data_IF_029302315109
#
_entry.id   IF_029302315109
#
_cell.length_a   1.000
_cell.length_b   1.000
_cell.length_c   1.000
_cell.angle_alpha   90.00
_cell.angle_beta   90.00
_cell.angle_gamma   90.00
#
_symmetry.space_group_name_H-M   'P 1'
#
loop_
_entity.id
_entity.type
_entity.pdbx_description
1 polymer ?
#
# COMPACT_ATOMS: atom_id res chain seq x y z
N UNK A 1 -10.80 3.12 13.46
CA UNK A 1 -10.98 2.20 14.11
C UNK A 1 -9.54 2.37 15.09
N UNK A 2 -9.15 2.57 16.18
CA UNK A 2 -8.47 3.14 17.11
C UNK A 2 -6.76 1.98 17.68
N UNK A 3 -5.54 2.75 17.01
CA UNK A 3 -4.55 2.21 17.21
C UNK A 3 -4.16 1.54 18.89
N UNK A 4 -3.61 0.49 18.81
CA UNK A 4 -3.26 0.09 20.40
C UNK A 4 -2.31 -1.01 19.99
N UNK A 5 -1.55 -1.65 21.28
CA UNK A 5 -0.52 -2.13 21.69
C UNK A 5 -0.66 -4.01 20.54
N UNK A 6 -2.05 -4.13 20.43
CA UNK A 6 -2.92 -5.45 19.90
C UNK A 6 -2.45 -5.38 17.99
N UNK A 7 -2.44 -4.11 17.47
CA UNK A 7 -2.58 -3.69 15.79
C UNK A 7 -2.13 -2.79 15.63
N UNK A 8 -0.69 -2.64 16.56
CA UNK A 8 0.11 -0.99 15.57
C UNK A 8 1.08 -1.49 14.88
N UNK A 9 1.39 -2.33 15.00
CA UNK A 9 2.08 -3.16 13.62
C UNK A 9 2.16 -2.99 12.26
N UNK A 10 0.94 -3.48 12.24
CA UNK A 10 -0.10 -3.40 10.71
C UNK A 10 0.07 -1.96 10.70
N UNK A 11 -0.41 -1.26 10.95
CA UNK A 11 -0.26 0.64 11.22
C UNK A 11 1.11 0.83 10.91
N UNK A 12 2.03 0.66 11.41
CA UNK A 12 3.24 0.89 10.92
C UNK A 12 4.08 0.29 10.00
N UNK A 13 3.74 -0.89 9.27
CA UNK A 13 3.91 -0.89 7.86
C UNK A 13 3.06 -0.71 6.93
N UNK A 14 1.62 -0.66 6.96
CA UNK A 14 0.75 0.58 6.31
C UNK A 14 1.91 2.08 6.38
N UNK A 15 1.66 2.69 7.40
CA UNK A 15 2.50 3.96 7.38
C UNK A 15 4.01 4.00 6.79
N UNK A 16 4.37 3.13 6.41
CA UNK A 16 5.77 2.59 5.68
C UNK A 16 5.55 2.87 4.32
N UNK A 17 4.48 1.93 3.78
CA UNK A 17 4.08 1.58 2.73
C UNK A 17 3.32 2.78 1.67
N UNK A 18 2.98 3.53 2.80
CA UNK A 18 2.47 5.04 2.39
C UNK A 18 0.79 4.42 1.81
N UNK A 19 0.46 3.48 2.64
CA UNK A 19 -0.87 2.96 2.08
C UNK A 19 -2.10 3.15 3.19
N UNK A 20 -1.46 4.28 4.12
CA UNK A 20 -2.81 4.98 5.17
C UNK A 20 -3.00 6.36 4.49
N UNK A 21 -4.07 6.69 4.94
CA UNK A 21 -4.75 8.10 4.70
C UNK A 21 -4.00 9.05 5.25
N UNK A 22 -4.43 10.55 5.05
CA UNK A 22 -4.01 11.41 5.85
C UNK A 22 -4.29 11.21 7.57
N UNK A 23 -5.34 10.88 7.63
CA UNK A 23 -5.89 10.88 8.67
C UNK A 23 -5.47 9.56 9.58
N UNK A 24 -5.48 8.88 9.05
CA UNK A 24 -4.38 7.54 10.12
C UNK A 24 -3.45 7.64 9.93
N UNK A 25 -2.14 8.06 9.20
CA UNK A 25 -0.92 8.42 9.30
C UNK A 25 -1.18 9.68 10.43
N UNK A 26 -1.53 10.31 10.98
CA UNK A 26 -1.66 11.77 11.85
C UNK A 26 -2.06 10.40 13.44
N UNK A 27 -2.35 9.31 13.61
CA UNK A 27 -3.30 8.56 14.52
C UNK A 27 -2.53 7.86 14.84
N UNK A 28 -1.11 7.37 13.37
CA UNK A 28 0.24 6.62 14.10
C UNK A 28 1.36 7.69 14.86
N UNK A 29 1.73 8.95 14.22
CA UNK A 29 2.10 10.16 14.47
C UNK A 29 2.05 10.52 15.79
N UNK A 30 0.48 10.56 16.40
CA UNK A 30 0.06 11.02 17.74
C UNK A 30 0.24 9.52 18.79
N UNK A 31 0.05 8.55 18.09
CA UNK A 31 0.17 7.20 19.44
C UNK A 31 1.62 6.90 19.30
N UNK A 32 2.45 7.27 18.79
CA UNK A 32 3.50 6.88 18.68
C UNK A 32 4.87 7.95 19.68
N UNK A 33 3.88 9.08 19.73
CA UNK A 33 4.27 10.35 20.63
C UNK A 33 4.12 9.65 22.25
N UNK A 34 3.36 9.17 22.46
CA UNK A 34 2.55 8.90 23.90
C UNK A 34 3.10 7.35 23.93
N UNK A 35 3.95 6.76 23.02
CA UNK A 35 4.86 5.72 23.46
C UNK A 35 5.95 5.62 23.07
N UNK A 36 7.15 6.17 23.92
CA UNK A 36 8.43 6.49 23.00
C UNK A 36 9.36 5.20 22.62
N UNK A 37 8.98 4.13 23.33
CA UNK A 37 9.14 2.61 22.77
C UNK A 37 8.49 2.04 21.58
N UNK A 38 7.90 2.15 21.21
CA UNK A 38 6.83 1.69 19.48
C UNK A 38 7.24 3.31 18.92
N UNK A 39 7.55 4.47 18.91
CA UNK A 39 7.89 5.59 18.38
C UNK A 39 9.95 4.52 17.76
N UNK A 40 10.50 4.57 18.83
CA UNK A 40 12.17 3.58 18.94
C UNK A 40 12.05 2.58 17.82
N UNK A 41 11.14 1.96 18.31
CA UNK A 41 10.28 0.39 16.81
C UNK A 41 10.41 0.99 15.56
N UNK A 42 9.08 1.96 15.31
CA UNK A 42 9.12 2.76 14.40
C UNK A 42 10.53 3.69 13.16
N UNK A 43 11.07 4.19 14.04
CA UNK A 43 12.24 4.67 13.65
C UNK A 43 13.17 3.47 13.30
N UNK A 44 13.41 2.29 14.53
CA UNK A 44 14.12 1.23 13.27
C UNK A 44 13.55 0.42 12.16
N UNK A 45 12.25 0.00 11.97
CA UNK A 45 11.14 -0.23 11.05
C UNK A 45 11.95 0.50 9.72
N UNK A 46 11.88 1.91 9.76
CA UNK A 46 12.02 3.21 8.95
C UNK A 46 13.30 3.00 8.16
N UNK A 47 14.22 2.32 8.86
CA UNK A 47 15.51 1.94 8.21
C UNK A 47 15.91 0.79 7.24
N UNK A 48 14.87 -0.07 7.32
CA UNK A 48 14.58 -1.31 6.41
C UNK A 48 13.95 -0.79 5.35
N UNK A 49 13.21 0.44 5.34
CA UNK A 49 12.42 1.02 3.85
C UNK A 49 13.55 0.76 2.68
N UNK A 50 13.44 0.10 1.53
CA UNK A 50 14.19 0.48 0.43
C UNK A 50 13.61 1.51 -0.84
N UNK A 51 14.60 2.28 -0.72
CA UNK A 51 14.09 3.06 -1.77
C UNK A 51 14.14 2.47 -3.15
N UNK A 52 13.46 2.54 -4.13
CA UNK A 52 13.74 1.83 -5.68
C UNK A 52 14.62 2.84 -6.09
N UNK A 53 15.30 2.53 -6.94
CA UNK A 53 16.46 3.21 -7.88
C UNK A 53 15.37 4.03 -8.94
N UNK A 54 14.87 5.04 -9.07
CA UNK A 54 13.89 5.69 -10.36
C UNK A 54 14.72 5.62 -11.38
N UNK A 55 15.88 5.34 -11.54
CA UNK A 55 16.44 5.47 -12.92
C UNK A 55 16.38 3.97 -13.57
N UNK A 56 16.06 3.02 -12.69
CA UNK A 56 15.71 1.73 -13.15
C UNK A 56 14.63 1.87 -13.74
N UNK A 57 14.58 1.83 -14.78
CA UNK A 57 13.11 2.21 -15.78
C UNK A 57 13.04 0.25 -17.10
N UNK A 58 12.15 -0.27 -16.54
CA UNK A 58 11.68 -1.28 -17.41
C UNK A 58 10.68 -0.60 -18.11
N UNK A 59 11.21 -0.07 -20.23
CA UNK A 59 10.49 0.73 -20.87
C UNK A 59 9.06 -0.34 -21.64
N UNK A 60 9.58 -1.63 -21.05
CA UNK A 60 8.25 -1.97 -22.09
C UNK A 60 6.62 -1.87 -21.61
N UNK A 61 6.81 -1.44 -20.20
CA UNK A 61 5.49 -0.72 -19.41
C UNK A 61 4.02 -1.48 -20.08
N UNK A 62 3.82 -1.20 -21.43
CA UNK A 62 2.69 -1.36 -22.28
C UNK A 62 2.43 -3.21 -22.46
N UNK A 63 3.69 -3.59 -22.57
CA UNK A 63 3.90 -5.61 -22.65
C UNK A 63 3.15 -5.74 -20.90
N UNK A 64 3.43 -5.09 -19.95
CA UNK A 64 2.90 -6.48 -19.10
C UNK A 64 1.41 -6.30 -18.81
N UNK A 65 0.54 -4.78 -19.73
CA UNK A 65 -0.72 -5.48 -19.56
C UNK A 65 -1.19 -6.25 -20.30
N UNK A 66 -1.99 -7.38 -19.76
CA UNK A 66 -2.91 -8.15 -20.13
C UNK A 66 -4.07 -7.42 -21.47
N UNK A 67 -3.11 -8.21 -22.57
CA UNK A 67 -3.87 -8.16 -24.03
C UNK A 67 -5.32 -8.84 -23.99
N UNK A 68 -5.99 -8.15 -23.37
CA UNK A 68 -7.71 -8.84 -23.22
C UNK A 68 -7.75 -8.52 -24.67
N UNK A 69 -8.49 -9.26 -25.69
CA UNK A 69 -8.95 -8.90 -26.86
C UNK A 69 -9.86 -7.67 -26.96
N UNK A 70 -9.14 -6.48 -27.60
CA UNK A 70 -10.06 -5.73 -27.78
C UNK A 70 -11.81 -5.05 -27.65
N UNK A 71 -12.36 -6.16 -26.68
CA UNK A 71 -13.62 -5.25 -26.07
C UNK A 71 -13.34 -4.81 -24.47
N UNK A 72 -13.49 -3.20 -24.26
CA UNK A 72 -13.98 -2.59 -23.17
C UNK A 72 -14.84 -3.64 -22.00
N UNK A 73 -14.93 -3.86 -21.12
CA UNK A 73 -16.11 -4.39 -20.54
C UNK A 73 -17.02 -3.27 -20.24
N UNK A 74 -18.49 -2.99 -20.00
CA UNK A 74 -19.11 -2.64 -20.20
C UNK A 74 -20.75 -3.14 -19.85
N UNK A 75 -21.52 -2.49 -19.42
CA UNK A 75 -22.76 -3.31 -18.79
C UNK A 75 -23.50 -3.91 -19.77
N UNK A 76 -22.77 -4.40 -21.10
CA UNK A 76 -23.31 -5.14 -21.72
C UNK A 76 -22.55 -6.25 -22.15
N UNK A 77 -21.41 -6.55 -21.26
CA UNK A 77 -20.98 -7.66 -21.46
C UNK A 77 -19.89 -8.03 -20.48
N UNK A 78 -20.15 -7.30 -19.18
CA UNK A 78 -19.58 -8.25 -17.94
C UNK A 78 -19.93 -9.36 -17.75
N UNK A 79 -21.09 -9.60 -17.85
CA UNK A 79 -21.42 -11.39 -17.33
C UNK A 79 -20.71 -12.53 -17.79
N UNK A 80 -21.00 -12.25 -19.75
CA UNK A 80 -20.00 -12.94 -20.51
C UNK A 80 -18.14 -13.00 -19.68
N UNK A 81 -17.64 -11.85 -19.10
CA UNK A 81 -16.24 -11.18 -19.08
C UNK A 81 -16.07 -12.27 -17.52
N UNK A 82 -16.88 -12.11 -16.94
CA UNK A 82 -16.91 -12.69 -15.40
C UNK A 82 -16.56 -14.13 -15.39
N UNK A 83 -17.46 -14.95 -16.87
CA UNK A 83 -17.44 -16.60 -16.93
C UNK A 83 -16.31 -17.20 -17.25
N UNK A 84 -15.31 -16.53 -17.95
CA UNK A 84 -14.12 -16.65 -18.40
C UNK A 84 -12.64 -16.68 -17.05
N UNK A 85 -13.03 -16.87 -16.07
CA UNK A 85 -12.20 -16.84 -15.20
C UNK A 85 -12.66 -18.09 -13.71
#
# INVERSE_FOLDING_TARGET
MNINRLNYEEYFILYMDNELSNEERRQVEAFTEQHPDLKEELELLSQYKLEPDADIVYKGKEELLKQNGNTAINSNNYEEWFSLY
#
